data_IF_204159251806
#
_entry.id   IF_204159251806
#
_cell.length_a   1.000
_cell.length_b   1.000
_cell.length_c   1.000
_cell.angle_alpha   90.00
_cell.angle_beta   90.00
_cell.angle_gamma   90.00
#
_symmetry.space_group_name_H-M   'P 1'
#
loop_
_entity.id
_entity.type
_entity.pdbx_description
1 polymer ?
#
# COMPACT_ATOMS: atom_id res chain seq x y z
N UNK A 1 -6.40 -8.82 -26.85
CA UNK A 1 -5.79 -9.71 -26.11
C UNK A 1 -6.66 -10.68 -25.71
N UNK A 2 -5.92 -11.83 -25.46
CA UNK A 2 -7.29 -13.12 -24.94
C UNK A 2 -7.49 -13.00 -23.79
N UNK A 3 -8.70 -12.52 -23.21
CA UNK A 3 -9.31 -12.56 -21.93
C UNK A 3 -8.79 -13.30 -21.03
N UNK A 4 -8.54 -14.52 -21.56
CA UNK A 4 -7.90 -15.78 -20.83
C UNK A 4 -6.39 -14.92 -20.01
N UNK A 5 -5.93 -14.29 -20.70
CA UNK A 5 -4.57 -14.41 -20.08
C UNK A 5 -4.87 -13.12 -18.90
N UNK A 6 -5.82 -12.12 -18.92
CA UNK A 6 -6.03 -11.12 -17.83
C UNK A 6 -6.45 -12.07 -17.03
N UNK A 7 -7.75 -12.98 -16.51
CA UNK A 7 -8.35 -13.54 -15.75
C UNK A 7 -7.22 -14.63 -15.41
N UNK A 8 -5.84 -15.12 -15.79
CA UNK A 8 -5.14 -16.14 -15.19
C UNK A 8 -3.88 -15.04 -14.55
N UNK A 9 -3.78 -13.83 -15.53
CA UNK A 9 -2.38 -13.02 -14.41
C UNK A 9 -3.26 -12.28 -13.49
N UNK A 10 -4.29 -11.70 -13.68
CA UNK A 10 -5.52 -10.52 -12.74
C UNK A 10 -5.56 -11.38 -11.82
N UNK A 11 -6.25 -12.45 -12.06
CA UNK A 11 -7.74 -12.99 -11.01
C UNK A 11 -6.59 -15.14 -10.52
N UNK A 12 -6.50 -15.52 -11.40
CA UNK A 12 -5.89 -16.43 -11.15
C UNK A 12 -4.89 -16.53 -9.58
N UNK A 13 -3.55 -16.12 -10.52
CA UNK A 13 -2.34 -15.61 -9.65
C UNK A 13 -2.34 -15.54 -8.02
N UNK A 14 -3.13 -13.71 -8.09
CA UNK A 14 -3.46 -13.06 -6.79
C UNK A 14 -4.04 -14.66 -6.21
N UNK A 15 -5.41 -15.25 -6.81
CA UNK A 15 -6.07 -16.14 -6.01
C UNK A 15 -5.05 -17.50 -5.87
N UNK A 16 -4.14 -18.08 -6.30
CA UNK A 16 -3.77 -19.37 -5.96
C UNK A 16 -2.39 -18.73 -4.87
N UNK A 17 -1.58 -17.33 -5.24
CA UNK A 17 -0.97 -17.13 -3.99
C UNK A 17 -1.44 -17.34 -2.42
N UNK A 18 -2.73 -16.81 -2.51
CA UNK A 18 -3.61 -16.23 -1.46
C UNK A 18 -3.58 -17.70 -0.53
N UNK A 19 -3.92 -18.66 -1.38
CA UNK A 19 -4.28 -20.08 -1.02
C UNK A 19 -3.30 -21.05 -0.73
N UNK A 20 -1.59 -20.66 -1.55
CA UNK A 20 -0.88 -21.11 -1.00
C UNK A 20 -0.17 -20.88 0.62
N UNK A 21 -0.18 -19.42 0.32
CA UNK A 21 0.32 -19.06 1.92
C UNK A 21 -0.77 -19.20 2.70
N UNK A 22 -2.40 -19.00 2.94
CA UNK A 22 -3.03 -19.59 4.18
C UNK A 22 -2.94 -20.88 4.34
N UNK A 23 -3.03 -21.54 3.09
CA UNK A 23 -3.35 -23.14 3.33
C UNK A 23 -2.39 -24.27 3.06
N UNK A 24 -1.24 -23.54 2.35
CA UNK A 24 -0.12 -24.49 1.33
C UNK A 24 1.08 -24.71 2.31
N UNK A 25 1.09 -23.37 3.57
CA UNK A 25 2.85 -23.21 4.16
C UNK A 25 2.32 -22.94 5.44
N UNK A 26 2.99 -23.59 6.74
CA UNK A 26 3.40 -23.31 7.77
C UNK A 26 3.56 -21.88 8.25
N UNK A 27 2.54 -20.76 8.25
CA UNK A 27 2.71 -19.35 8.71
C UNK A 27 3.31 -19.16 10.02
N UNK A 28 4.25 -17.98 9.99
CA UNK A 28 4.45 -17.82 11.19
C UNK A 28 3.35 -17.65 12.33
N UNK A 29 2.41 -17.71 11.98
CA UNK A 29 0.98 -17.33 12.74
C UNK A 29 0.17 -18.49 12.07
N UNK A 30 0.15 -19.55 12.58
CA UNK A 30 -0.33 -20.46 12.40
C UNK A 30 -1.09 -20.82 12.96
N UNK A 31 -1.08 -20.31 14.52
CA UNK A 31 -2.30 -20.23 15.56
C UNK A 31 -3.42 -19.61 15.12
N UNK A 32 -3.09 -18.53 14.02
CA UNK A 32 -4.53 -17.62 14.15
C UNK A 32 -5.36 -18.66 13.39
N UNK A 33 -5.25 -20.05 12.63
CA UNK A 33 -6.02 -21.37 12.23
C UNK A 33 -6.54 -21.26 13.22
N UNK A 34 -6.25 -21.65 14.50
CA UNK A 34 -7.67 -22.12 15.57
C UNK A 34 -8.12 -20.93 16.39
N UNK A 35 -7.71 -19.69 16.35
CA UNK A 35 -8.16 -18.39 16.64
C UNK A 35 -10.25 -18.05 16.46
N UNK A 36 -10.72 -17.98 17.13
CA UNK A 36 -12.12 -17.56 16.76
C UNK A 36 -12.49 -16.24 16.50
N UNK A 37 -11.21 -15.16 17.39
CA UNK A 37 -11.37 -13.57 17.17
C UNK A 37 -10.31 -13.49 17.09
N UNK A 38 -9.93 -12.50 16.69
CA UNK A 38 -8.39 -11.08 17.14
C UNK A 38 -8.54 -11.22 18.09
N UNK A 39 -6.88 -11.64 18.25
CA UNK A 39 -6.26 -11.72 19.30
C UNK A 39 -6.17 -10.21 20.11
N UNK A 40 -6.32 -9.75 21.39
CA UNK A 40 -6.39 -8.51 22.47
C UNK A 40 -5.60 -7.66 21.45
N UNK A 41 -4.05 -7.76 21.42
CA UNK A 41 -3.36 -6.86 20.68
C UNK A 41 -3.66 -6.26 19.64
N UNK A 42 -4.45 -6.65 18.57
CA UNK A 42 -5.66 -5.71 17.30
C UNK A 42 -5.84 -4.42 17.96
N UNK A 43 -6.58 -4.99 19.17
CA UNK A 43 -7.20 -3.62 19.68
C UNK A 43 -6.53 -2.41 20.32
N UNK A 44 -5.41 -3.10 20.83
CA UNK A 44 -4.35 -1.94 21.47
C UNK A 44 -3.10 -1.76 20.86
N UNK A 45 -2.37 -0.59 21.52
CA UNK A 45 -1.09 0.24 20.95
C UNK A 45 -1.49 0.57 19.03
N UNK A 46 -0.69 0.17 19.08
CA UNK A 46 -0.43 0.85 17.57
C UNK A 46 -1.42 0.37 16.00
N UNK A 47 -2.04 -0.99 16.79
CA UNK A 47 -2.73 -1.93 16.09
C UNK A 47 -4.47 -1.31 16.08
N UNK A 48 -4.84 -1.11 17.66
CA UNK A 48 -5.85 -0.20 17.51
C UNK A 48 -6.53 0.90 16.78
N UNK A 49 -5.32 1.60 15.84
CA UNK A 49 -5.83 3.12 15.31
C UNK A 49 -6.29 2.38 13.59
N UNK A 50 -6.13 0.71 13.63
CA UNK A 50 -6.28 0.26 12.09
C UNK A 50 -7.96 0.06 12.00
N UNK A 51 -9.09 0.54 11.89
CA UNK A 51 -10.26 0.45 12.38
C UNK A 51 -10.63 -0.58 11.32
N UNK A 52 -10.43 0.16 10.00
CA UNK A 52 -11.08 -0.40 8.89
C UNK A 52 -11.46 -1.70 8.15
N UNK A 53 -10.02 -2.10 8.20
CA UNK A 53 -10.15 -3.71 7.60
C UNK A 53 -10.61 -4.38 9.01
N UNK A 54 -10.56 -3.86 10.17
CA UNK A 54 -10.81 -4.97 11.44
C UNK A 54 -12.32 -4.69 11.69
N UNK A 55 -13.15 -4.12 11.66
CA UNK A 55 -14.48 -3.68 11.42
C UNK A 55 -14.97 -4.43 10.30
N UNK A 56 -14.16 -4.78 8.79
CA UNK A 56 -14.82 -5.69 7.93
C UNK A 56 -14.16 -7.13 8.26
N UNK A 57 -13.39 -7.38 8.23
CA UNK A 57 -13.03 -8.49 9.13
C UNK A 57 -13.71 -9.27 9.95
N UNK A 58 -14.32 -8.51 11.23
CA UNK A 58 -15.22 -9.08 12.38
C UNK A 58 -16.68 -9.36 11.47
N UNK A 59 -17.01 -8.57 10.74
CA UNK A 59 -18.33 -8.17 10.45
C UNK A 59 -18.37 -9.96 9.33
N UNK A 60 -17.05 -10.15 8.79
CA UNK A 60 -17.79 -10.76 7.73
C UNK A 60 -16.91 -12.37 8.25
N UNK A 61 -16.89 -12.40 9.69
CA UNK A 61 -16.60 -13.75 10.45
C UNK A 61 -17.53 -13.78 11.29
N UNK A 62 -18.43 -12.84 11.57
CA UNK A 62 -20.35 -13.23 12.43
C UNK A 62 -20.87 -13.62 10.77
N UNK A 63 -20.93 -13.09 9.70
CA UNK A 63 -21.52 -13.54 8.45
C UNK A 63 -21.06 -14.96 8.59
N UNK A 64 -20.09 -15.87 8.20
CA UNK A 64 -19.57 -17.02 8.54
C UNK A 64 -20.01 -17.57 9.69
N UNK A 65 -20.10 -17.33 10.09
CA UNK A 65 -20.19 -18.13 11.75
C UNK A 65 -21.75 -18.28 11.47
N UNK A 66 -22.83 -17.94 11.15
CA UNK A 66 -24.06 -18.14 10.54
C UNK A 66 -24.14 -18.77 9.49
N UNK A 67 -23.67 -18.99 8.56
CA UNK A 67 -23.18 -20.01 7.03
C UNK A 67 -22.87 -21.35 8.25
N UNK A 68 -21.40 -21.47 8.95
CA UNK A 68 -21.03 -22.54 9.47
C UNK A 68 -22.14 -23.16 10.67
N UNK A 69 -23.11 -22.15 11.34
CA UNK A 69 -24.11 -23.19 11.96
C UNK A 69 -25.00 -23.63 11.34
N UNK A 70 -24.98 -23.77 9.68
CA UNK A 70 -25.89 -24.87 9.32
C UNK A 70 -24.58 -25.81 8.77
N UNK A 71 -25.70 -27.40 8.27
CA UNK A 71 -24.76 -27.62 8.00
C UNK A 71 -25.14 -27.77 6.50
N UNK A 72 -23.95 -27.89 5.76
CA UNK A 72 -23.58 -28.21 4.26
C UNK A 72 -22.46 -29.20 4.17
N UNK A 73 -21.90 -29.99 2.67
CA UNK A 73 -21.10 -31.07 2.85
C UNK A 73 -19.57 -30.88 2.68
N UNK A 74 -19.56 -29.63 2.83
CA UNK A 74 -18.08 -28.95 2.70
C UNK A 74 -17.19 -28.53 4.11
N UNK A 75 -18.68 -28.39 5.16
CA UNK A 75 -18.51 -27.72 6.53
C UNK A 75 -17.46 -28.61 7.43
N UNK A 76 -17.31 -29.31 7.54
CA UNK A 76 -16.54 -30.18 8.38
C UNK A 76 -14.84 -30.08 7.65
N UNK A 77 -14.81 -30.23 6.59
CA UNK A 77 -13.85 -29.60 5.68
C UNK A 77 -13.19 -28.65 6.27
N UNK A 78 -13.89 -27.48 5.84
CA UNK A 78 -13.35 -26.09 5.89
C UNK A 78 -13.37 -25.99 7.25
N UNK A 79 -14.08 -26.32 8.20
CA UNK A 79 -13.71 -26.06 9.73
C UNK A 79 -12.57 -26.94 10.16
N UNK A 80 -11.95 -27.81 9.76
CA UNK A 80 -10.83 -28.28 9.92
C UNK A 80 -9.75 -27.44 9.30
N UNK A 81 -9.80 -26.77 8.28
CA UNK A 81 -8.98 -25.93 7.90
C UNK A 81 -8.64 -24.50 8.17
N UNK A 82 -9.51 -23.94 9.67
CA UNK A 82 -9.40 -23.04 10.07
C UNK A 82 -10.92 -22.85 10.57
N UNK A 83 -11.03 -21.43 11.60
CA UNK A 83 -12.22 -20.71 12.00
C UNK A 83 -12.74 -20.17 11.00
N UNK A 84 -13.73 -19.56 11.35
CA UNK A 84 -14.60 -18.47 10.78
C UNK A 84 -13.72 -17.18 10.38
N UNK A 85 -12.99 -16.88 11.57
CA UNK A 85 -12.06 -15.75 11.09
C UNK A 85 -11.08 -15.84 10.75
N UNK A 86 -10.42 -17.10 10.47
CA UNK A 86 -9.33 -17.49 9.69
C UNK A 86 -9.46 -17.28 7.91
N UNK A 87 -10.90 -18.11 7.76
CA UNK A 87 -11.63 -18.12 6.51
C UNK A 87 -12.12 -16.51 6.08
N UNK A 88 -12.43 -15.50 7.22
CA UNK A 88 -12.65 -14.63 7.06
C UNK A 88 -11.00 -13.72 6.22
N UNK A 89 -10.11 -13.50 7.38
CA UNK A 89 -8.87 -12.97 6.94
C UNK A 89 -7.93 -13.81 5.35
N UNK A 90 -8.48 -14.74 5.17
CA UNK A 90 -8.41 -15.33 3.80
C UNK A 90 -9.09 -15.10 2.47
N UNK A 91 -10.42 -14.65 2.88
CA UNK A 91 -11.49 -13.88 1.67
C UNK A 91 -11.18 -12.62 1.80
N UNK A 92 -10.97 -11.86 2.95
CA UNK A 92 -10.50 -10.36 2.75
C UNK A 92 -9.24 -10.09 2.16
N UNK A 93 -7.88 -11.02 2.50
CA UNK A 93 -6.98 -10.78 1.81
C UNK A 93 -7.01 -10.60 0.56
N UNK A 94 -7.49 -12.49 0.04
CA UNK A 94 -7.66 -12.89 -1.40
C UNK A 94 -8.90 -11.60 -2.33
N UNK A 95 -9.63 -11.04 -2.14
CA UNK A 95 -10.21 -10.44 -2.38
C UNK A 95 -9.16 -8.71 -2.71
N UNK A 96 -8.62 -7.92 -2.02
CA UNK A 96 -8.27 -6.80 -1.72
C UNK A 96 -6.89 -7.68 -3.01
N UNK A 97 -6.36 -8.64 -2.73
CA UNK A 97 -4.91 -9.24 -3.56
C UNK A 97 -5.65 -9.30 -5.01
N UNK A 98 -7.06 -9.47 -5.29
CA UNK A 98 -7.42 -9.35 -7.11
C UNK A 98 -7.47 -7.97 -7.40
N UNK A 99 -8.16 -7.30 -6.17
CA UNK A 99 -8.38 -5.94 -6.79
C UNK A 99 -7.16 -5.13 -6.87
N UNK A 100 -6.32 -5.34 -6.47
CA UNK A 100 -4.96 -4.75 -6.17
C UNK A 100 -4.54 -4.94 -7.53
N UNK A 101 -3.98 -6.15 -8.22
CA UNK A 101 -4.00 -6.76 -9.39
C UNK A 101 -4.52 -5.93 -10.79
N UNK A 102 -5.80 -6.04 -9.99
CA UNK A 102 -6.70 -5.40 -11.22
C UNK A 102 -6.28 -3.73 -11.48
N UNK A 103 -6.17 -3.05 -9.96
CA UNK A 103 -5.69 -1.86 -10.37
C UNK A 103 -3.86 -1.31 -11.09
N UNK A 104 -3.08 -2.45 -10.45
CA UNK A 104 -1.78 -2.23 -11.20
C UNK A 104 -2.04 -2.32 -12.96
N UNK A 105 -2.72 -3.60 -13.32
CA UNK A 105 -2.79 -3.62 -14.85
C UNK A 105 -3.95 -2.51 -15.64
N UNK A 106 -4.94 -1.98 -15.04
CA UNK A 106 -5.31 -0.37 -15.11
C UNK A 106 -4.54 0.23 -15.33
N UNK A 107 -4.09 0.66 -14.39
CA UNK A 107 -2.49 2.11 -14.25
C UNK A 107 -1.83 1.65 -15.27
N UNK A 108 -0.95 0.50 -15.40
CA UNK A 108 0.14 -0.42 -16.35
C UNK A 108 -0.37 -0.28 -18.24
N UNK A 109 -2.14 0.06 -18.17
CA UNK A 109 -2.37 0.18 -19.26
C UNK A 109 -2.46 1.66 -19.89
N UNK A 110 -2.45 2.18 -19.20
CA UNK A 110 -2.71 4.03 -19.69
C UNK A 110 -0.64 4.31 -20.31
N UNK A 111 -1.19 3.87 -21.66
CA UNK A 111 -0.32 4.94 -22.39
C UNK A 111 0.22 5.66 -22.09
N UNK A 112 -0.59 6.64 -22.18
CA UNK A 112 -0.54 8.38 -21.45
C UNK A 112 0.61 8.53 -20.47
N UNK A 113 0.65 7.38 -19.55
CA UNK A 113 1.74 7.43 -18.47
C UNK A 113 3.10 6.37 -18.79
N UNK A 114 2.26 5.16 -19.60
CA UNK A 114 3.27 4.21 -19.75
C UNK A 114 3.16 3.80 -20.72
N UNK A 115 4.42 4.39 -21.94
CA UNK A 115 3.99 4.23 -23.47
C UNK A 115 5.05 2.73 -23.68
N UNK A 116 5.97 2.94 -23.27
CA UNK A 116 6.74 1.89 -22.69
C UNK A 116 6.67 0.35 -22.33
N UNK A 117 5.49 0.44 -21.74
CA UNK A 117 5.38 -1.23 -21.37
C UNK A 117 4.23 -1.93 -22.47
N UNK A 118 4.94 -3.02 -22.58
CA UNK A 118 4.07 -3.29 -23.97
C UNK A 118 3.01 -4.32 -22.76
N UNK A 119 2.15 -5.47 -23.73
CA UNK A 119 1.52 -6.36 -23.03
C UNK A 119 2.06 -7.70 -22.02
N UNK A 120 3.02 -8.10 -22.53
CA UNK A 120 4.49 -8.56 -22.21
C UNK A 120 4.78 -8.57 -20.36
N UNK A 121 5.15 -7.68 -20.73
CA UNK A 121 5.87 -6.55 -19.76
C UNK A 121 5.03 -6.33 -18.99
N UNK A 122 4.06 -5.95 -18.53
CA UNK A 122 2.89 -5.79 -17.86
C UNK A 122 2.14 -6.92 -16.97
N UNK A 123 1.86 -7.75 -17.95
CA UNK A 123 1.65 -9.12 -17.21
C UNK A 123 2.44 -9.76 -16.31
N UNK A 124 3.60 -9.22 -16.79
CA UNK A 124 4.87 -9.91 -15.99
C UNK A 124 4.93 -9.20 -14.51
N UNK A 125 4.81 -7.84 -14.56
CA UNK A 125 5.03 -7.32 -13.56
C UNK A 125 3.92 -7.24 -12.18
N UNK A 126 2.26 -7.52 -13.19
CA UNK A 126 1.11 -7.65 -12.02
C UNK A 126 1.87 -9.10 -11.84
N UNK A 127 1.98 -10.37 -12.39
CA UNK A 127 2.39 -11.56 -11.66
C UNK A 127 3.64 -11.38 -10.40
N UNK A 128 4.52 -10.30 -10.90
CA UNK A 128 5.72 -9.94 -9.88
C UNK A 128 4.95 -9.23 -8.41
N UNK A 129 4.13 -8.43 -9.03
CA UNK A 129 3.70 -8.07 -7.57
C UNK A 129 2.73 -8.56 -7.07
N UNK A 130 1.91 -9.61 -7.44
CA UNK A 130 0.98 -10.28 -6.94
C UNK A 130 1.62 -11.21 -6.41
N UNK A 131 2.70 -12.00 -6.86
CA UNK A 131 3.87 -12.68 -5.97
C UNK A 131 4.08 -12.07 -4.71
N UNK A 132 4.85 -10.90 -4.83
CA UNK A 132 5.69 -10.53 -3.17
C UNK A 132 4.65 -10.16 -2.71
N UNK A 133 3.36 -9.92 -2.64
CA UNK A 133 2.18 -9.36 -1.79
C UNK A 133 1.54 -11.25 -1.43
N UNK A 134 1.49 -11.85 -2.11
CA UNK A 134 0.45 -12.99 -1.77
C UNK A 134 1.96 -14.04 -0.83
N UNK A 135 2.60 -13.99 -1.06
CA UNK A 135 4.12 -14.47 -0.47
C UNK A 135 4.64 -13.83 0.60
N UNK A 136 4.55 -12.29 1.08
CA UNK A 136 4.75 -11.88 2.20
C UNK A 136 3.46 -11.96 3.38
N UNK A 137 2.55 -12.01 2.90
CA UNK A 137 1.24 -12.70 3.75
C UNK A 137 1.33 -13.71 4.57
N UNK A 138 2.90 -14.49 4.86
CA UNK A 138 3.65 -15.90 5.66
C UNK A 138 3.06 -14.81 7.17
N UNK A 139 3.02 -13.58 7.09
CA UNK A 139 2.76 -12.76 8.07
C UNK A 139 1.21 -12.32 8.16
N UNK A 140 0.09 -12.94 8.72
CA UNK A 140 -1.15 -13.09 8.21
C UNK A 140 -1.93 -11.72 8.88
N UNK A 141 -2.18 -11.08 8.45
CA UNK A 141 -2.52 -9.71 8.81
C UNK A 141 -4.25 -8.70 8.06
N UNK A 142 -4.94 -8.50 8.54
CA UNK A 142 -6.03 -7.63 8.25
C UNK A 142 -6.10 -6.41 6.93
N UNK A 143 -4.98 -6.14 7.44
CA UNK A 143 -4.64 -4.71 6.96
C UNK A 143 -3.70 -4.44 5.51
N UNK A 144 -3.03 -5.70 5.41
CA UNK A 144 -1.91 -5.34 4.49
C UNK A 144 -2.68 -5.06 2.79
N UNK A 145 -3.12 -6.24 2.25
CA UNK A 145 -3.52 -5.90 0.71
C UNK A 145 -4.52 -4.65 0.48
N UNK A 146 -5.52 -5.00 1.68
CA UNK A 146 -6.18 -3.33 1.46
C UNK A 146 -5.39 -2.26 1.68
N UNK A 147 -4.51 -2.20 2.33
CA UNK A 147 -3.13 -0.83 2.49
C UNK A 147 -3.18 -0.60 0.68
N UNK A 148 -2.59 -1.70 0.44
CA UNK A 148 -1.89 -1.75 -1.19
C UNK A 148 -2.76 -1.21 -2.26
N UNK A 149 -4.00 -1.95 -2.19
CA UNK A 149 -5.31 -1.46 -3.01
C UNK A 149 -5.71 -0.08 -3.27
N UNK A 150 -5.30 0.56 -1.74
CA UNK A 150 -5.83 1.74 -1.44
C UNK A 150 -4.97 2.93 -2.04
N UNK A 151 -3.63 2.34 -1.51
CA UNK A 151 -2.38 3.20 -2.28
C UNK A 151 -2.16 3.40 -3.36
N UNK A 152 -2.78 2.06 -3.93
CA UNK A 152 -2.60 2.23 -6.05
C UNK A 152 -3.90 3.38 -6.46
N UNK A 153 -4.97 3.30 -5.92
CA UNK A 153 -6.00 4.12 -5.69
C UNK A 153 -5.79 5.36 -5.81
N UNK A 154 -5.00 5.92 -4.31
CA UNK A 154 -3.62 7.08 -4.22
C UNK A 154 -2.90 7.58 -5.46
N UNK A 155 -2.50 6.00 -6.40
CA UNK A 155 -1.85 6.95 -7.26
C UNK A 155 -2.24 6.99 -8.32
N UNK A 156 -3.49 6.30 -9.19
CA UNK A 156 -4.33 6.40 -9.85
C UNK A 156 -4.99 8.05 -10.24
N UNK A 157 -5.40 8.11 -9.12
CA UNK A 157 -5.81 10.03 -8.64
C UNK A 157 -4.94 10.92 -8.64
N UNK A 158 -3.42 10.41 -8.27
CA UNK A 158 -2.60 11.45 -8.19
C UNK A 158 -1.80 11.92 -9.56
N UNK A 159 -1.80 10.37 -10.53
CA UNK A 159 -1.82 10.59 -11.96
C UNK A 159 -2.70 11.58 -12.78
N UNK A 160 -4.22 11.44 -12.33
CA UNK A 160 -5.20 12.25 -12.86
C UNK A 160 -4.79 13.72 -12.89
N UNK A 161 -4.57 14.32 -11.49
CA UNK A 161 -4.49 15.30 -10.82
C UNK A 161 -2.94 15.56 -12.01
N UNK A 162 -2.00 15.24 -11.62
CA UNK A 162 -0.58 15.18 -12.42
C UNK A 162 -0.86 15.81 -13.61
N UNK A 163 -1.59 15.10 -14.43
CA UNK A 163 -2.12 15.55 -15.83
C UNK A 163 -3.25 16.51 -16.43
N UNK A 164 -4.31 16.45 -15.46
CA UNK A 164 -5.09 17.42 -15.87
C UNK A 164 -5.41 18.41 -14.86
N UNK A 165 -4.37 18.62 -13.73
CA UNK A 165 -4.57 19.61 -12.77
C UNK A 165 -5.90 20.22 -11.95
N UNK A 166 -6.93 18.91 -12.07
CA UNK A 166 -8.06 19.74 -11.28
C UNK A 166 -8.70 19.06 -10.05
N UNK A 167 -8.84 20.44 -9.74
CA UNK A 167 -8.79 20.26 -8.12
C UNK A 167 -9.70 18.97 -7.47
N UNK A 168 -11.02 18.66 -8.20
CA UNK A 168 -11.41 17.10 -7.61
C UNK A 168 -10.33 16.16 -7.78
N UNK A 169 -9.57 16.21 -8.92
CA UNK A 169 -8.83 14.80 -8.74
C UNK A 169 -7.92 14.63 -7.47
N UNK A 170 -7.80 16.09 -6.88
CA UNK A 170 -6.85 16.57 -5.36
C UNK A 170 -7.92 15.91 -4.37
N UNK A 171 -9.22 16.26 -4.88
CA UNK A 171 -10.09 16.11 -3.44
C UNK A 171 -10.11 14.83 -3.19
N UNK A 172 -10.41 14.03 -4.31
CA UNK A 172 -10.66 12.67 -4.45
C UNK A 172 -9.49 11.83 -3.87
N UNK A 173 -8.04 12.44 -4.24
CA UNK A 173 -7.34 11.22 -3.92
C UNK A 173 -6.79 11.44 -1.88
N UNK A 174 -7.37 12.98 -1.31
CA UNK A 174 -7.42 13.05 0.14
C UNK A 174 -8.47 12.31 0.38
N UNK A 175 -9.35 12.05 0.11
CA UNK A 175 -10.18 11.29 0.52
C UNK A 175 -10.12 9.71 0.70
N UNK A 176 -9.33 8.94 -0.48
CA UNK A 176 -8.59 8.07 -0.37
C UNK A 176 -7.62 7.78 0.67
N UNK A 177 -6.67 9.02 0.72
CA UNK A 177 -5.41 8.96 1.61
C UNK A 177 -6.40 9.48 3.60
N UNK A 178 -7.68 9.80 3.52
CA UNK A 178 -8.41 9.94 4.55
C UNK A 178 -8.36 8.53 5.06
N UNK A 179 -9.63 7.97 4.05
CA UNK A 179 -9.63 6.65 4.22
C UNK A 179 -8.90 5.44 4.74
N UNK A 180 -7.57 5.24 3.71
CA UNK A 180 -6.81 4.44 3.88
C UNK A 180 -5.71 4.57 5.04
N UNK A 181 -5.72 5.79 5.60
CA UNK A 181 -5.09 6.00 7.01
C UNK A 181 -5.73 5.39 8.27
N UNK A 182 -7.39 5.45 8.14
CA UNK A 182 -8.40 4.73 9.09
C UNK A 182 -7.86 3.14 8.82
N UNK A 183 -6.91 2.50 8.11
CA UNK A 183 -6.72 1.17 7.83
C UNK A 183 -5.48 0.88 7.90
N UNK A 184 -4.42 2.01 7.21
CA UNK A 184 -2.75 1.54 7.86
C UNK A 184 -1.84 3.31 7.39
N UNK A 185 -1.45 3.54 8.21
CA UNK A 185 -0.25 4.70 8.44
C UNK A 185 0.72 4.40 7.11
N UNK A 186 0.44 3.50 6.16
CA UNK A 186 1.23 3.33 4.68
C UNK A 186 0.87 4.74 3.64
N UNK A 187 -0.69 4.75 4.33
CA UNK A 187 -1.47 5.77 3.06
C UNK A 187 0.11 7.17 3.21
N UNK A 188 0.61 7.55 4.23
CA UNK A 188 1.84 8.70 3.97
C UNK A 188 2.03 8.37 2.68
N UNK A 189 2.84 7.40 2.42
CA UNK A 189 3.17 7.47 0.79
C UNK A 189 2.79 7.53 -0.59
N UNK A 190 1.27 7.87 -0.46
CA UNK A 190 0.53 8.67 -1.49
C UNK A 190 1.33 10.15 -1.55
N UNK A 191 1.29 10.30 -0.26
CA UNK A 191 1.83 12.03 -0.37
C UNK A 191 2.99 11.93 -0.86
N UNK A 192 4.20 11.01 -0.63
CA UNK A 192 5.29 10.88 -0.97
C UNK A 192 5.13 10.86 -2.43
N UNK A 193 4.72 9.87 -2.63
CA UNK A 193 4.41 9.86 -3.91
C UNK A 193 4.41 10.86 -4.94
N UNK A 194 3.04 11.87 -4.49
CA UNK A 194 2.94 12.67 -5.43
C UNK A 194 3.90 13.94 -4.82
N UNK A 195 4.85 14.22 -4.24
CA UNK A 195 5.15 15.03 -3.70
C UNK A 195 6.38 14.69 -4.36
N UNK A 196 6.76 13.29 -4.78
CA UNK A 196 8.16 13.06 -5.82
C UNK A 196 8.30 13.87 -7.25
N UNK A 197 6.78 13.89 -7.55
CA UNK A 197 6.20 14.17 -9.19
C UNK A 197 6.18 15.02 -9.16
N UNK A 198 5.92 15.92 -7.57
CA UNK A 198 5.61 17.81 -8.09
C UNK A 198 7.51 18.21 -8.15
N UNK A 199 8.01 17.82 -6.92
CA UNK A 199 9.08 18.47 -6.72
C UNK A 199 10.02 17.95 -7.82
N UNK A 200 9.73 17.21 -9.13
CA UNK A 200 10.45 17.20 -10.22
C UNK A 200 10.36 18.62 -11.08
N UNK A 201 9.43 19.07 -10.90
CA UNK A 201 8.26 20.25 -11.88
C UNK A 201 8.91 21.74 -11.07
N UNK A 202 8.69 21.48 -9.83
CA UNK A 202 8.66 22.81 -9.31
C UNK A 202 10.19 23.83 -9.20
N UNK A 203 10.48 24.71 -9.59
CA UNK A 203 11.55 25.90 -9.79
C UNK A 203 11.93 25.89 -8.50
N UNK A 204 12.92 26.07 -8.05
CA UNK A 204 13.68 26.26 -7.02
C UNK A 204 13.47 27.36 -6.67
N UNK A 205 12.26 27.96 -6.21
CA UNK A 205 11.98 29.78 -5.99
C UNK A 205 10.63 29.71 -4.79
N UNK A 206 10.43 30.89 -4.21
CA UNK A 206 9.65 31.01 -2.92
C UNK A 206 8.46 30.69 -3.86
N UNK A 207 7.79 30.91 -5.17
CA UNK A 207 6.62 30.63 -5.50
C UNK A 207 6.10 29.21 -5.93
N UNK A 208 7.39 28.54 -6.62
CA UNK A 208 7.57 27.29 -6.26
C UNK A 208 7.09 26.16 -5.10
N UNK A 209 7.87 26.71 -3.98
CA UNK A 209 7.22 26.47 -3.02
C UNK A 209 6.13 26.55 -2.30
N UNK A 210 5.57 27.74 -2.54
CA UNK A 210 4.19 27.89 -2.22
C UNK A 210 3.41 27.38 -2.58
N UNK A 211 3.33 26.89 -4.37
CA UNK A 211 2.68 26.20 -5.05
C UNK A 211 2.84 24.41 -4.90
N UNK A 212 4.22 24.33 -4.28
CA UNK A 212 3.96 22.95 -3.91
C UNK A 212 2.86 22.93 -1.82
N UNK A 213 3.24 23.60 -1.18
CA UNK A 213 2.51 24.06 0.20
C UNK A 213 1.22 23.22 -0.74
N UNK A 214 0.76 24.49 -1.39
CA UNK A 214 -0.73 24.28 -1.82
C UNK A 214 -1.49 22.89 -2.61
N UNK A 215 -0.84 22.63 -3.21
CA UNK A 215 -0.69 20.84 -3.52
C UNK A 215 -0.88 19.90 -2.68
N UNK A 216 -0.10 19.86 -1.85
CA UNK A 216 0.21 19.02 -0.72
C UNK A 216 -0.97 19.07 0.78
N UNK A 217 -1.51 20.45 0.63
CA UNK A 217 -2.11 20.52 1.72
C UNK A 217 -3.39 20.25 2.12
N UNK A 218 -3.66 19.67 1.27
CA UNK A 218 -5.04 18.66 1.97
C UNK A 218 -4.56 17.37 2.04
N UNK A 219 -4.35 16.93 0.99
CA UNK A 219 -3.30 15.26 1.17
C UNK A 219 -2.51 15.74 2.54
N UNK A 220 -2.09 16.04 2.82
CA UNK A 220 -1.31 16.04 4.30
C UNK A 220 -2.13 16.24 5.14
N UNK A 221 -3.26 17.06 5.03
CA UNK A 221 -4.38 17.40 6.16
C UNK A 221 -5.54 16.27 6.35
N UNK A 222 -5.92 15.41 5.25
CA UNK A 222 -6.38 13.98 4.99
C UNK A 222 -5.44 13.18 5.76
N UNK A 223 -4.31 12.79 5.84
CA UNK A 223 -3.50 12.00 6.57
C UNK A 223 -3.11 12.57 8.13
N UNK A 224 -3.17 13.86 8.09
CA UNK A 224 -2.89 14.05 9.85
C UNK A 224 -4.16 14.14 10.40
N UNK A 225 -5.29 14.73 10.12
CA UNK A 225 -6.42 14.96 11.00
C UNK A 225 -7.09 12.87 11.56
N UNK A 226 -6.88 12.30 10.34
CA UNK A 226 -7.46 10.69 11.73
C UNK A 226 -6.41 10.32 12.11
N UNK A 227 -5.20 10.18 11.83
CA UNK A 227 -3.71 10.02 12.97
C UNK A 227 -4.19 10.41 13.96
N UNK A 228 -4.30 11.73 14.38
CA UNK A 228 -4.42 12.78 15.32
C UNK A 228 -6.22 12.50 16.54
N UNK A 229 -7.03 11.71 15.47
CA UNK A 229 -7.93 11.90 16.07
C UNK A 229 -8.52 10.64 16.79
N UNK A 230 -7.84 9.68 16.00
CA UNK A 230 -7.69 8.26 16.68
C UNK A 230 -7.00 8.13 17.72
N UNK A 231 -5.54 8.59 17.62
CA UNK A 231 -4.97 8.50 18.96
C UNK A 231 -5.51 9.36 20.09
N UNK A 232 -6.31 10.44 20.53
CA UNK A 232 -6.93 11.22 21.15
C UNK A 232 -8.25 10.43 21.57
N UNK A 233 -9.04 9.85 21.05
CA UNK A 233 -10.11 8.61 20.86
C UNK A 233 -9.50 7.43 21.62
N UNK A 234 -8.84 6.87 21.11
CA UNK A 234 -8.46 5.77 21.40
C UNK A 234 -7.07 5.89 22.30
N UNK A 235 -7.21 5.74 24.07
CA UNK A 235 -6.33 6.11 24.70
C UNK A 235 -5.53 4.48 24.95
N UNK A 236 -4.04 5.01 24.58
CA UNK A 236 -3.17 3.90 24.93
C UNK A 236 -2.56 3.93 26.76
N UNK A 237 -2.71 3.13 27.54
CA UNK A 237 -2.32 2.74 28.69
C UNK A 237 -1.06 2.61 28.84
N UNK A 238 -0.84 3.44 29.76
CA UNK A 238 1.26 3.29 29.87
C UNK A 238 1.11 1.78 30.26
N UNK A 239 1.40 0.96 30.02
CA UNK A 239 2.06 -0.60 30.15
C UNK A 239 1.38 -1.51 29.30
N UNK A 240 0.94 -1.02 28.39
CA UNK A 240 0.22 -2.09 26.97
C UNK A 240 1.79 -2.25 26.60
N UNK A 241 2.35 -3.52 26.24
CA UNK A 241 3.29 -4.01 25.52
C UNK A 241 3.35 -3.56 23.86
N UNK A 242 2.69 -2.77 23.65
CA UNK A 242 2.12 -1.97 21.86
C UNK A 242 2.55 -0.64 22.14
N UNK A 243 2.96 0.23 23.51
CA UNK A 243 3.02 1.10 23.57
C UNK A 243 4.03 1.69 22.63
N UNK A 244 4.34 3.30 21.78
CA UNK A 244 5.67 3.50 21.46
C UNK A 244 6.94 3.31 21.64
N UNK A 245 6.78 3.85 23.05
CA UNK A 245 7.85 3.76 23.30
C UNK A 245 8.75 2.32 23.61
N UNK A 246 7.90 1.28 23.84
CA UNK A 246 7.92 0.27 24.55
C UNK A 246 8.32 -0.70 23.38
N UNK A 247 7.77 -0.30 22.06
CA UNK A 247 7.64 -1.05 21.11
C UNK A 247 9.03 -0.86 20.02
N UNK A 248 9.84 -0.02 20.90
CA UNK A 248 11.30 0.20 19.71
C UNK A 248 11.75 -1.22 19.43
N UNK A 249 12.11 -1.62 18.51
CA UNK A 249 12.45 -2.84 17.84
C UNK A 249 14.08 -2.89 17.56
N UNK A 250 14.28 -1.63 17.35
CA UNK A 250 15.51 -1.35 16.63
C UNK A 250 16.89 -2.08 16.96
N UNK A 251 17.06 -2.50 18.34
CA UNK A 251 17.65 -3.45 19.23
C UNK A 251 17.80 -4.64 18.06
N UNK A 252 16.72 -5.17 18.05
CA UNK A 252 16.38 -6.38 17.76
C UNK A 252 16.91 -6.52 16.55
N UNK A 253 16.28 -5.87 15.35
CA UNK A 253 16.50 -5.65 13.92
C UNK A 253 18.11 -5.00 13.82
N UNK A 254 18.75 -4.69 14.56
CA UNK A 254 20.20 -4.64 14.05
C UNK A 254 20.91 -5.87 14.50
N UNK A 255 20.47 -6.63 15.26
CA UNK A 255 21.08 -7.84 16.19
C UNK A 255 21.07 -8.74 15.42
N UNK A 256 19.41 -9.16 15.11
CA UNK A 256 18.75 -10.43 14.77
C UNK A 256 19.62 -11.23 13.46
N UNK A 257 19.90 -12.15 13.48
CA UNK A 257 20.34 -12.62 11.46
C UNK A 257 18.81 -12.46 10.83
N UNK A 258 17.86 -12.66 11.01
CA UNK A 258 16.87 -13.14 10.18
C UNK A 258 16.09 -11.43 9.86
N UNK A 259 16.36 -10.38 11.02
CA UNK A 259 15.78 -9.28 10.27
C UNK A 259 17.23 -8.35 9.36
N UNK A 260 18.63 -9.24 9.74
CA UNK A 260 19.71 -8.81 8.63
C UNK A 260 19.04 -9.45 7.08
N UNK A 261 18.38 -9.98 7.56
CA UNK A 261 18.21 -10.88 6.00
C UNK A 261 17.12 -10.56 5.51
N UNK A 262 16.35 -10.25 6.19
CA UNK A 262 14.99 -9.53 6.02
C UNK A 262 15.21 -7.95 5.06
N UNK A 263 15.35 -7.27 5.64
CA UNK A 263 15.73 -5.64 5.29
C UNK A 263 16.76 -5.76 4.25
N UNK A 264 17.82 -6.69 4.43
CA UNK A 264 18.40 -6.42 3.12
C UNK A 264 17.74 -6.87 1.81
N UNK A 265 17.14 -8.49 2.27
CA UNK A 265 16.19 -9.08 0.71
C UNK A 265 14.38 -7.29 0.42
N UNK A 266 14.58 -6.87 1.22
CA UNK A 266 13.90 -5.55 0.86
C UNK A 266 14.28 -4.51 0.04
N UNK A 267 15.85 -4.43 0.59
CA UNK A 267 16.86 -3.68 0.11
C UNK A 267 17.35 -3.86 -1.62
N UNK A 268 17.57 -5.07 -1.49
CA UNK A 268 17.66 -5.79 -3.22
C UNK A 268 16.41 -5.96 -3.97
N UNK A 269 15.17 -6.33 -3.58
CA UNK A 269 14.33 -6.00 -4.60
C UNK A 269 14.05 -4.50 -4.78
N UNK A 270 14.06 -2.98 -4.09
CA UNK A 270 14.27 -1.93 -4.25
C UNK A 270 15.01 -1.57 -5.11
N UNK A 271 16.55 -1.98 -5.24
CA UNK A 271 17.71 -1.75 -6.01
C UNK A 271 17.44 -2.76 -7.03
N UNK A 272 16.70 -3.46 -7.29
CA UNK A 272 16.51 -4.66 -8.14
C UNK A 272 15.67 -3.66 -9.35
N UNK A 273 14.27 -3.00 -8.79
CA UNK A 273 13.60 -2.16 -9.13
C UNK A 273 13.94 -1.09 -10.00
N UNK A 274 15.34 -0.29 -9.59
CA UNK A 274 15.89 1.10 -9.37
C UNK A 274 16.56 0.46 -10.81
N UNK A 275 17.28 -0.63 -10.80
CA UNK A 275 17.87 -0.82 -11.90
C UNK A 275 17.17 -1.06 -13.29
N UNK A 276 15.90 -1.58 -12.84
CA UNK A 276 15.30 -1.70 -14.60
C UNK A 276 14.40 -0.55 -14.41
N UNK A 277 14.23 0.28 -13.68
CA UNK A 277 13.80 1.65 -14.31
C UNK A 277 14.13 1.97 -15.36
N UNK A 278 13.31 2.95 -16.14
CA UNK A 278 14.21 4.52 -17.04
C UNK A 278 15.45 4.42 -16.54
N UNK A 279 16.21 5.38 -17.36
CA UNK A 279 17.60 5.91 -16.08
C UNK A 279 16.42 7.57 -16.26
N UNK A 280 16.11 8.12 -16.79
CA UNK A 280 15.23 9.50 -16.33
C UNK A 280 14.32 8.99 -15.01
N UNK A 281 13.58 8.12 -14.21
CA UNK A 281 13.18 8.00 -13.67
C UNK A 281 13.43 7.23 -12.03
N UNK A 282 14.83 7.45 -12.32
CA UNK A 282 16.29 6.90 -11.28
C UNK A 282 15.90 7.99 -10.40
N UNK A 283 15.90 9.32 -10.84
CA UNK A 283 16.20 10.51 -9.94
C UNK A 283 14.61 10.49 -9.04
N UNK A 284 13.47 10.12 -9.69
CA UNK A 284 12.24 10.10 -9.66
C UNK A 284 11.71 9.29 -8.11
N UNK A 285 12.59 8.14 -8.54
CA UNK A 285 12.57 6.71 -7.30
C UNK A 285 12.86 7.29 -6.26
N UNK A 286 14.48 7.73 -6.55
CA UNK A 286 15.33 8.07 -5.26
C UNK A 286 14.89 9.44 -4.29
N UNK A 287 14.12 10.09 -5.35
CA UNK A 287 13.61 11.43 -4.54
C UNK A 287 12.34 10.74 -3.60
N UNK A 288 11.42 10.18 -4.29
CA UNK A 288 10.52 9.07 -3.36
C UNK A 288 10.97 8.50 -2.01
N UNK A 289 11.91 7.95 -2.27
CA UNK A 289 12.90 7.25 -1.27
C UNK A 289 12.90 8.03 -0.21
N UNK A 290 13.67 9.64 -0.38
CA UNK A 290 14.54 10.45 0.60
C UNK A 290 13.02 11.05 1.20
N UNK A 291 12.00 11.49 0.20
CA UNK A 291 10.61 11.93 0.51
C UNK A 291 10.20 10.96 2.02
N UNK A 292 10.23 9.45 1.44
CA UNK A 292 9.60 8.50 2.06
C UNK A 292 10.35 8.14 3.73
N UNK A 293 10.74 8.33 3.66
CA UNK A 293 12.42 8.57 4.88
C UNK A 293 11.53 8.37 6.56
N UNK A 294 10.82 9.38 6.56
CA UNK A 294 9.94 9.35 7.74
C UNK A 294 9.24 7.41 7.93
N UNK A 295 8.38 6.95 7.10
CA UNK A 295 8.04 6.14 7.20
C UNK A 295 9.19 4.76 7.34
N UNK A 296 10.55 4.82 6.64
CA UNK A 296 11.31 3.94 6.44
C UNK A 296 11.99 3.97 7.71
N UNK A 297 11.86 5.25 8.36
CA UNK A 297 12.67 5.06 9.85
C UNK A 297 11.65 4.59 11.08
N UNK A 298 10.69 4.29 10.39
CA UNK A 298 9.44 4.03 11.64
C UNK A 298 9.35 2.60 11.12
N UNK A 299 9.69 2.14 9.98
CA UNK A 299 9.52 0.45 9.79
C UNK A 299 11.16 0.17 10.36
N UNK A 300 11.79 0.32 10.85
CA UNK A 300 13.50 0.12 11.41
C UNK A 300 13.32 0.35 13.06
N UNK A 301 12.55 1.63 13.04
CA UNK A 301 12.61 1.43 14.87
C UNK A 301 11.29 0.67 15.52
N UNK A 302 10.41 0.41 14.62
CA UNK A 302 8.88 -0.13 15.18
C UNK A 302 8.81 -1.75 14.47
N UNK A 303 8.95 -1.45 13.33
CA UNK A 303 8.39 -3.14 12.63
C UNK A 303 9.47 -3.82 12.83
N UNK A 304 9.14 -5.33 12.72
CA UNK A 304 10.06 -6.27 12.83
C UNK A 304 10.50 -6.76 11.02
N UNK A 305 12.17 -5.96 11.38
CA UNK A 305 12.18 -6.03 9.69
C UNK A 305 12.19 -7.54 8.46
N UNK A 306 12.00 -8.41 9.59
CA UNK A 306 12.15 -9.87 8.92
C UNK A 306 10.80 -10.14 8.04
N UNK A 307 9.40 -9.14 8.74
CA UNK A 307 8.43 -9.21 7.75
C UNK A 307 8.70 -8.54 6.54
N UNK A 308 9.16 -8.95 4.98
CA UNK A 308 9.42 -8.50 3.99
C UNK A 308 7.66 -7.56 3.84
N UNK A 309 6.95 -7.62 3.80
CA UNK A 309 5.39 -7.36 3.98
C UNK A 309 5.60 -5.38 4.62
N UNK A 310 6.48 -5.18 5.00
CA UNK A 310 6.80 -3.62 5.51
C UNK A 310 7.02 -2.54 3.84
N UNK A 311 8.23 -3.76 3.52
CA UNK A 311 8.73 -3.27 1.90
C UNK A 311 7.91 -3.20 0.95
N UNK A 312 6.51 -3.80 0.88
CA UNK A 312 5.80 -4.20 -0.14
C UNK A 312 5.30 -2.69 -0.92
N UNK A 313 4.79 -1.88 0.20
CA UNK A 313 3.95 -0.75 -0.39
C UNK A 313 5.38 0.42 -0.91
N UNK A 314 6.54 -0.14 -0.26
CA UNK A 314 7.85 0.92 -1.21
C UNK A 314 7.93 0.17 -2.58
N UNK A 315 8.21 -0.96 -2.90
CA UNK A 315 8.16 -1.87 -4.26
C UNK A 315 7.24 -1.44 -5.15
N UNK A 316 6.33 -1.35 -4.80
CA UNK A 316 4.49 -0.84 -5.27
C UNK A 316 5.07 0.33 -5.54
N UNK A 317 5.26 1.44 -4.87
CA UNK A 317 5.34 2.79 -5.30
C UNK A 317 6.52 2.72 -6.62
N UNK A 318 7.92 2.14 -6.11
CA UNK A 318 8.97 2.24 -6.89
C UNK A 318 8.65 2.00 -8.56
N UNK A 319 8.24 0.72 -8.48
CA UNK A 319 7.92 0.40 -9.99
C UNK A 319 6.84 0.93 -11.16
N UNK A 320 5.76 1.85 -9.90
CA UNK A 320 4.88 2.54 -10.60
C UNK A 320 5.82 4.04 -11.41
N UNK A 321 7.18 3.94 -10.57
CA UNK A 321 7.31 5.28 -11.06
C UNK A 321 8.84 4.97 -11.63
N UNK A 322 9.19 3.80 -11.88
CA UNK A 322 10.04 3.03 -12.90
C UNK A 322 9.68 3.24 -14.30
N UNK A 323 8.81 2.94 -14.34
CA UNK A 323 8.14 3.37 -15.87
C UNK A 323 7.47 4.29 -16.18
N UNK A 324 6.97 5.09 -15.11
CA UNK A 324 6.36 6.61 -15.30
C UNK A 324 7.19 7.13 -16.75
N UNK A 325 6.63 7.80 -17.82
CA UNK A 325 6.57 8.74 -18.85
C UNK A 325 6.26 10.07 -18.20
N UNK A 326 7.04 10.62 -17.23
CA UNK A 326 7.00 12.32 -17.11
C UNK A 326 7.19 13.18 -18.23
N UNK A 327 5.72 13.37 -18.98
CA UNK A 327 5.90 14.22 -20.11
C UNK A 327 6.79 16.03 -19.43
N UNK A 328 7.25 16.88 -20.40
CA UNK A 328 8.03 17.96 -19.79
C UNK A 328 6.93 18.69 -18.89
N UNK A 329 6.95 19.44 -17.96
CA UNK A 329 6.68 20.10 -16.65
C UNK A 329 5.59 20.95 -17.45
N UNK A 330 4.49 20.95 -17.02
CA UNK A 330 3.18 22.09 -17.42
C UNK A 330 3.52 23.12 -16.77
N UNK A 331 4.18 23.24 -16.07
CA UNK A 331 4.70 24.94 -15.68
C UNK A 331 6.00 25.76 -16.47
N UNK A 332 6.73 24.79 -17.70
CA UNK A 332 7.10 25.54 -18.16
C UNK A 332 6.27 26.24 -19.47
N UNK A 333 5.36 25.49 -19.82
CA UNK A 333 4.64 26.27 -20.88
C UNK A 333 3.94 27.23 -20.26
N UNK A 334 3.59 27.62 -19.04
CA UNK A 334 2.79 28.23 -18.51
C UNK A 334 3.62 30.26 -18.61
N UNK A 335 4.90 29.89 -18.29
CA UNK A 335 6.00 30.74 -18.18
C UNK A 335 5.88 31.21 -19.56
N UNK A 336 5.55 30.68 -20.87
CA UNK A 336 5.39 31.17 -21.82
C UNK A 336 4.14 31.58 -22.35
N UNK A 337 3.16 31.76 -21.48
CA UNK A 337 2.20 32.23 -22.07
C UNK A 337 1.61 33.55 -21.13
N UNK A 338 1.48 34.62 -21.98
CA UNK A 338 1.09 35.84 -20.76
C UNK A 338 0.03 36.34 -20.05
N UNK A 339 -0.66 34.98 -19.41
CA UNK A 339 -2.12 35.17 -19.45
C UNK A 339 -2.79 37.11 -18.43
N UNK A 340 -1.66 37.18 -18.70
CA UNK A 340 -1.98 38.86 -18.37
C UNK A 340 -2.43 40.01 -19.25
N UNK A 341 -2.99 39.57 -20.81
CA UNK A 341 -2.70 40.98 -21.66
C UNK A 341 -4.01 40.68 -22.10
N UNK A 342 -4.90 40.44 -20.86
CA UNK A 342 -6.57 40.23 -21.94
C UNK A 342 -7.69 40.67 -20.56
N UNK A 343 -6.77 41.88 -19.98
CA UNK A 343 -7.25 43.11 -19.10
C UNK A 343 -7.10 44.25 -19.12
N UNK A 344 -6.89 45.09 -20.00
CA UNK A 344 -6.43 46.55 -19.83
C UNK A 344 -7.41 46.89 -21.15
#
# INVERSE_FOLDING_TARGET
MKKEKILLYVVLFPVFFQIITYYGFQSSYYNYRDEVRPTEWYYKGIYGYRLLSREIVDMMTLFLERIFTHDFPLREYAMKKGTPYYHSLFLFNTFFAVLTSLMVNSILKRKEYFPEINEKMRLGIVFFLAAISGFSQYVIVHYDNSAIFLLLLGFYFTLNYYRNRQFRDLIILSFVILISTLNRETSCLNISFLAALFFAEIPKSKEGFLNAVKVLFLPVLAFLLPYFVLRLIIPQNAGDEYYFFESITLKYNLTGINQIAGWLFGLLLLKFVYFYALPENRKSITRFLVISLPYILMIFLVGILWEIRLFVPLIYSAVMLAFLKMEKPYFATISQKPYFQKYK
#
